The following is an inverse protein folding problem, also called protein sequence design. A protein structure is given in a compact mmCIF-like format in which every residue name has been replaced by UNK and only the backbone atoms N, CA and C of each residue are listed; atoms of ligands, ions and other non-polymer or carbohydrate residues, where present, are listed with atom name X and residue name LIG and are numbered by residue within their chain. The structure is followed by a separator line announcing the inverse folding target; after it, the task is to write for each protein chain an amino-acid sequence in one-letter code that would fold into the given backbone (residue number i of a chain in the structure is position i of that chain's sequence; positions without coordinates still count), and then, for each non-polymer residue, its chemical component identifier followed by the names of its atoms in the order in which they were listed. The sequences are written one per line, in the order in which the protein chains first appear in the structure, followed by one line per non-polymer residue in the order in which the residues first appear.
data_IF_402661830149
#
_entry.id   IF_402661830149
#
_cell.length_a   1.000
_cell.length_b   1.000
_cell.length_c   1.000
_cell.angle_alpha   90.00
_cell.angle_beta   90.00
_cell.angle_gamma   90.00
#
_symmetry.space_group_name_H-M   'P 1'
#
loop_
_entity.id
_entity.type
_entity.pdbx_description
1 polymer ?
#
# COMPACT_ATOMS: atom_id res chain seq x y z
N UNK A 1 -0.49 52.16 24.32
CA UNK A 1 -0.67 50.82 24.74
C UNK A 1 -2.31 50.97 24.24
N UNK A 2 -2.64 50.56 22.96
CA UNK A 2 -4.25 50.31 22.44
C UNK A 2 -3.92 48.57 21.27
N UNK A 3 -2.80 48.88 21.07
CA UNK A 3 -2.36 47.66 19.70
C UNK A 3 -1.59 46.43 20.10
N UNK A 4 -1.37 46.26 21.22
CA UNK A 4 -1.19 44.90 21.60
C UNK A 4 -1.65 44.46 22.20
N UNK A 5 -3.02 44.62 22.31
CA UNK A 5 -3.80 43.54 22.73
C UNK A 5 -4.63 42.67 21.43
N UNK A 6 -4.55 43.23 20.18
CA UNK A 6 -4.83 42.94 18.92
C UNK A 6 -4.26 41.82 18.00
N UNK A 7 -3.03 42.01 18.87
CA UNK A 7 -2.51 40.91 17.83
C UNK A 7 -1.97 39.07 18.40
N UNK A 8 -2.58 39.55 19.72
CA UNK A 8 -2.40 37.62 20.06
C UNK A 8 -3.27 36.87 20.00
N UNK A 9 -5.10 37.55 19.19
CA UNK A 9 -6.25 37.11 19.31
C UNK A 9 -6.15 36.25 17.73
N UNK A 10 -5.42 37.20 17.11
CA UNK A 10 -5.31 36.58 15.23
C UNK A 10 -4.40 35.09 15.46
N UNK A 11 -4.00 34.63 16.40
CA UNK A 11 -2.93 33.80 16.06
C UNK A 11 -3.36 32.05 16.67
N UNK A 12 -4.87 32.59 17.40
CA UNK A 12 -5.73 31.26 17.45
C UNK A 12 -6.42 30.37 16.84
N UNK A 13 -6.44 31.22 15.62
CA UNK A 13 -7.55 30.05 14.16
C UNK A 13 -6.49 29.41 13.25
N UNK A 14 -5.28 28.93 13.63
CA UNK A 14 -4.04 28.59 12.96
C UNK A 14 -3.89 27.09 13.66
N UNK A 15 -5.13 26.67 14.66
CA UNK A 15 -5.39 24.73 15.14
C UNK A 15 -5.50 24.07 13.69
N UNK A 16 -4.55 23.89 12.91
CA UNK A 16 -4.95 23.07 12.17
C UNK A 16 -5.53 21.43 12.15
N UNK A 17 -6.73 21.80 11.07
CA UNK A 17 -7.39 20.46 10.98
C UNK A 17 -6.12 19.41 10.66
N UNK A 18 -5.80 18.95 11.90
CA UNK A 18 -4.90 17.77 11.85
C UNK A 18 -5.97 16.34 11.71
N UNK A 19 -6.50 15.90 10.32
CA UNK A 19 -7.02 14.55 10.34
C UNK A 19 -5.94 13.72 10.96
N UNK A 20 -6.48 13.51 12.19
CA UNK A 20 -6.11 12.32 12.78
C UNK A 20 -6.41 10.55 12.19
N UNK A 21 -5.88 10.67 11.11
CA UNK A 21 -6.07 8.92 10.44
C UNK A 21 -6.05 8.24 11.71
N UNK A 22 -6.39 7.75 12.11
CA UNK A 22 -6.17 6.15 13.34
C UNK A 22 -6.07 5.38 12.55
N UNK A 23 -4.60 4.91 12.20
CA UNK A 23 -4.05 3.99 11.93
C UNK A 23 -3.45 3.00 13.06
N UNK A 24 -3.34 2.20 12.62
CA UNK A 24 -2.08 0.73 13.61
C UNK A 24 -1.58 0.46 12.65
N UNK A 25 -0.75 -0.11 13.05
CA UNK A 25 0.69 -0.85 12.31
C UNK A 25 0.63 -2.00 12.18
N UNK A 26 0.64 -2.54 11.07
CA UNK A 26 1.03 -4.19 10.74
C UNK A 26 2.58 -4.59 11.38
N UNK A 27 2.58 -5.42 12.00
CA UNK A 27 3.82 -5.85 12.88
C UNK A 27 4.93 -7.10 11.77
N UNK A 28 3.99 -7.93 11.17
CA UNK A 28 4.73 -9.00 10.05
C UNK A 28 3.76 -9.73 8.86
N UNK A 29 4.87 -10.40 8.01
CA UNK A 29 4.06 -10.44 7.08
C UNK A 29 4.39 -12.38 6.32
N UNK A 30 3.66 -12.95 5.96
CA UNK A 30 4.22 -13.76 5.33
C UNK A 30 3.66 -13.88 3.62
N UNK A 31 4.90 -14.50 3.07
CA UNK A 31 4.47 -15.02 2.03
C UNK A 31 4.28 -16.53 1.15
N UNK A 32 2.74 -16.47 0.81
CA UNK A 32 2.09 -17.93 1.11
C UNK A 32 3.02 -18.91 0.24
N UNK A 33 4.02 -18.63 -0.29
CA UNK A 33 4.55 -19.65 -1.39
C UNK A 33 6.20 -19.60 -1.12
N UNK A 34 7.23 -20.29 -0.68
CA UNK A 34 8.57 -20.30 0.04
C UNK A 34 9.56 -20.13 -1.59
N UNK A 35 9.01 -20.58 -2.66
CA UNK A 35 9.59 -19.98 -3.73
C UNK A 35 9.64 -18.59 -4.33
N UNK A 36 8.52 -18.25 -3.91
CA UNK A 36 8.64 -16.53 -4.33
C UNK A 36 9.72 -16.17 -3.20
N UNK A 37 10.26 -14.70 -3.88
CA UNK A 37 10.95 -14.11 -3.51
C UNK A 37 11.12 -12.31 -3.99
N UNK A 38 10.98 -11.87 -3.00
CA UNK A 38 10.82 -10.08 -3.37
C UNK A 38 11.87 -9.47 -3.19
N UNK A 39 12.82 -8.97 -3.55
CA UNK A 39 13.92 -8.34 -3.65
C UNK A 39 14.16 -7.04 -3.78
N UNK A 40 14.17 -6.02 -3.14
CA UNK A 40 14.23 -4.44 -2.99
C UNK A 40 15.19 -4.11 -4.12
N UNK A 41 15.01 -3.41 -4.93
CA UNK A 41 15.58 -3.30 -6.58
C UNK A 41 17.49 -2.61 -6.06
N UNK A 42 17.08 -1.50 -5.38
CA UNK A 42 18.69 -1.10 -3.97
C UNK A 42 18.98 -2.30 -3.44
N UNK A 43 18.38 -3.38 -3.39
CA UNK A 43 18.83 -4.20 -2.23
C UNK A 43 18.74 -3.82 -0.57
N UNK A 44 18.58 -2.94 -0.51
CA UNK A 44 17.62 -2.89 0.86
C UNK A 44 17.06 -3.84 1.85
N UNK A 45 16.17 -4.23 1.01
CA UNK A 45 15.31 -5.75 1.78
C UNK A 45 15.28 -6.70 0.92
N UNK A 46 14.86 -8.25 1.66
CA UNK A 46 14.39 -9.08 1.13
C UNK A 46 13.34 -9.84 1.65
N UNK A 47 12.00 -10.10 0.95
CA UNK A 47 11.24 -10.85 1.82
C UNK A 47 11.02 -12.48 1.08
N UNK A 48 10.86 -13.19 1.78
CA UNK A 48 10.99 -14.54 1.98
C UNK A 48 10.20 -15.47 2.80
N UNK A 49 9.25 -16.12 2.66
CA UNK A 49 8.48 -16.79 3.55
C UNK A 49 8.08 -15.67 4.97
N UNK A 50 7.84 -16.14 6.09
CA UNK A 50 7.61 -14.74 7.61
C UNK A 50 9.16 -13.67 7.04
N UNK A 51 8.11 -12.50 7.68
CA UNK A 51 8.95 -11.67 7.19
C UNK A 51 8.39 -10.70 8.51
N UNK A 52 9.39 -9.65 8.73
CA UNK A 52 9.05 -7.72 9.21
C UNK A 52 8.84 -7.08 8.36
N UNK A 53 8.04 -6.22 8.21
CA UNK A 53 7.82 -4.96 7.51
C UNK A 53 8.88 -4.46 7.27
N UNK A 54 9.83 -4.06 6.29
CA UNK A 54 11.19 -3.55 5.96
C UNK A 54 11.16 -1.75 5.44
N UNK A 55 9.83 -1.65 5.76
CA UNK A 55 9.19 -0.32 5.22
C UNK A 55 7.54 -0.34 5.28
N UNK A 56 7.10 0.89 5.30
CA UNK A 56 5.91 1.47 5.71
C UNK A 56 5.67 2.91 4.20
N UNK A 57 4.53 2.49 3.27
CA UNK A 57 4.05 3.82 2.41
C UNK A 57 3.07 3.86 3.54
N UNK A 58 3.10 5.50 3.44
CA UNK A 58 1.99 6.39 3.80
C UNK A 58 1.09 6.99 2.66
N UNK A 59 0.96 6.72 1.89
CA UNK A 59 -0.46 6.35 1.20
C UNK A 59 -1.83 5.51 1.65
N UNK A 60 -2.47 6.26 2.09
CA UNK A 60 -3.96 5.57 2.81
C UNK A 60 -4.68 5.15 0.90
N UNK A 61 -4.83 3.79 0.75
CA UNK A 61 -5.26 3.45 -0.54
C UNK A 61 -6.75 3.07 -0.28
N UNK A 62 -8.29 3.61 -1.03
CA UNK A 62 -9.34 3.03 -0.63
C UNK A 62 -9.88 2.86 -2.16
N UNK A 63 -10.64 1.89 -2.58
CA UNK A 63 -11.35 1.60 -3.48
C UNK A 63 -11.88 1.92 -4.09
N UNK A 64 -13.14 3.16 -3.30
CA UNK A 64 -13.83 4.13 -3.86
C UNK A 64 -13.04 5.06 -4.41
N UNK A 65 -11.95 5.69 -4.47
CA UNK A 65 -11.02 6.11 -5.08
C UNK A 65 -9.84 5.80 -6.60
N UNK A 66 -9.97 4.14 -6.23
CA UNK A 66 -9.71 4.27 -7.25
C UNK A 66 -9.80 2.97 -8.03
N UNK A 67 -10.52 3.14 -9.18
CA UNK A 67 -11.41 2.49 -10.22
C UNK A 67 -10.28 1.81 -11.13
N UNK A 68 -10.15 1.01 -12.14
CA UNK A 68 -9.50 -0.42 -12.42
C UNK A 68 -8.56 0.54 -13.24
N UNK A 69 -8.47 1.49 -14.02
CA UNK A 69 -6.87 1.90 -15.17
C UNK A 69 -6.49 3.13 -13.60
N UNK A 70 -7.06 3.82 -12.68
CA UNK A 70 -6.60 3.96 -11.40
C UNK A 70 -5.81 3.85 -10.83
N UNK A 71 -6.06 1.94 -10.68
CA UNK A 71 -4.85 1.48 -9.69
C UNK A 71 -3.88 0.84 -10.21
N UNK A 72 -4.33 0.49 -12.33
CA UNK A 72 -2.86 0.25 -13.08
C UNK A 72 -1.77 1.15 -12.96
N UNK A 73 -2.64 2.83 -12.77
CA UNK A 73 -1.05 3.89 -12.94
C UNK A 73 -1.03 4.45 -11.39
N UNK A 74 -1.51 4.06 -10.87
CA UNK A 74 -1.36 3.95 -8.99
C UNK A 74 0.20 4.08 -8.39
N UNK A 75 1.08 2.97 -9.26
CA UNK A 75 2.34 3.25 -8.94
C UNK A 75 3.11 3.87 -8.50
N UNK A 76 3.02 5.16 -9.37
CA UNK A 76 3.62 6.27 -9.42
C UNK A 76 3.65 6.97 -8.21
N UNK A 77 2.06 7.34 -7.44
CA UNK A 77 2.04 8.23 -6.60
C UNK A 77 2.23 7.11 -5.77
N UNK A 78 2.07 6.06 -5.75
CA UNK A 78 2.63 4.97 -4.12
C UNK A 78 4.15 5.45 -4.14
N UNK A 79 5.38 5.06 -5.31
CA UNK A 79 6.37 5.98 -5.24
C UNK A 79 6.35 6.53 -4.44
N UNK A 80 5.91 7.76 -4.98
CA UNK A 80 5.83 9.56 -4.03
C UNK A 80 5.61 9.43 -2.11
N UNK A 81 4.50 8.35 -1.87
CA UNK A 81 4.38 7.75 -0.81
C UNK A 81 5.28 6.63 -0.13
N UNK A 82 6.74 6.77 -0.71
CA UNK A 82 7.18 5.66 -0.19
C UNK A 82 7.00 4.17 -0.31
N UNK A 83 6.18 3.65 -1.46
CA UNK A 83 6.16 2.54 -2.17
C UNK A 83 7.74 1.89 -2.27
N UNK A 84 8.18 0.68 -2.59
CA UNK A 84 9.56 0.64 -3.51
C UNK A 84 9.51 -0.30 -4.15
N UNK A 85 11.03 0.18 -5.18
CA UNK A 85 11.10 -0.82 -6.42
C UNK A 85 11.29 -2.22 -5.88
N UNK A 86 11.01 -3.19 -6.49
CA UNK A 86 10.83 -4.64 -6.04
C UNK A 86 11.28 -5.07 -7.83
N UNK A 87 11.94 -6.67 -7.29
CA UNK A 87 12.38 -7.71 -8.28
C UNK A 87 11.64 -8.80 -7.95
N UNK A 88 10.50 -9.47 -8.34
CA UNK A 88 9.76 -10.82 -7.98
C UNK A 88 10.21 -11.96 -8.65
N UNK A 89 10.77 -12.94 -7.95
CA UNK A 89 10.69 -13.93 -8.40
C UNK A 89 9.69 -15.05 -8.49
N UNK A 90 8.98 -15.53 -9.31
CA UNK A 90 8.12 -16.89 -9.16
C UNK A 90 8.26 -18.01 -9.76
N UNK A 91 7.75 -19.06 -9.32
CA UNK A 91 8.43 -20.19 -9.58
C UNK A 91 7.80 -20.63 -11.20
N UNK A 92 6.75 -20.02 -11.61
CA UNK A 92 6.30 -20.25 -12.82
C UNK A 92 7.10 -19.28 -14.44
N UNK A 93 8.00 -18.34 -13.78
CA UNK A 93 9.07 -17.53 -14.61
C UNK A 93 10.20 -17.89 -14.13
N UNK A 94 11.46 -18.09 -15.33
CA UNK A 94 11.91 -18.28 -15.29
C UNK A 94 12.91 -16.92 -15.17
N UNK A 95 12.41 -15.53 -15.31
CA UNK A 95 12.93 -14.07 -15.46
C UNK A 95 12.24 -13.27 -13.74
N UNK A 96 13.07 -12.80 -13.42
CA UNK A 96 11.87 -12.04 -12.23
C UNK A 96 11.46 -11.09 -13.06
N UNK A 97 10.11 -10.69 -12.27
CA UNK A 97 9.60 -10.06 -12.74
C UNK A 97 9.87 -8.30 -12.14
N UNK A 98 9.76 -7.05 -12.53
CA UNK A 98 9.94 -5.84 -12.15
C UNK A 98 8.36 -5.58 -11.16
N UNK A 99 8.57 -4.54 -10.13
CA UNK A 99 7.50 -4.72 -9.96
C UNK A 99 7.79 -3.27 -8.79
N UNK A 100 6.06 -2.63 -7.94
CA UNK A 100 6.73 -1.61 -7.00
C UNK A 100 5.98 -2.54 -5.72
N UNK A 101 6.11 -2.39 -4.48
CA UNK A 101 5.56 -2.64 -3.75
C UNK A 101 5.10 -1.73 -2.44
N UNK A 102 3.84 -1.66 -2.09
CA UNK A 102 3.31 -1.10 -1.23
C UNK A 102 3.39 -1.32 -0.01
N UNK A 103 3.37 -1.21 1.15
CA UNK A 103 2.72 -1.93 2.50
C UNK A 103 2.05 -1.08 3.49
N UNK A 104 0.65 -1.04 3.67
CA UNK A 104 0.19 0.77 4.85
C UNK A 104 -0.23 -0.25 5.48
N UNK A 105 -0.38 1.05 6.24
CA UNK A 105 -0.86 0.53 7.85
C UNK A 105 -2.36 0.58 7.31
N UNK A 106 -2.79 -0.03 8.62
CA UNK A 106 -4.41 -0.65 8.41
C UNK A 106 -5.38 0.69 8.93
N UNK A 107 -6.45 1.21 9.09
CA UNK A 107 -7.16 2.29 10.13
C UNK A 107 -7.43 1.34 11.15
N UNK A 108 -7.66 1.92 12.33
CA UNK A 108 -8.32 1.44 13.44
C UNK A 108 -9.18 0.49 13.32
N UNK A 109 -10.36 0.91 12.83
CA UNK A 109 -11.59 0.90 12.61
C UNK A 109 -11.31 -0.55 11.42
N UNK A 110 -10.47 -1.05 10.95
CA UNK A 110 -10.10 -1.71 10.05
C UNK A 110 -10.79 -3.53 10.43
N UNK A 111 -11.08 -4.46 10.02
CA UNK A 111 -11.55 -5.57 10.36
C UNK A 111 -11.15 -6.71 8.92
N UNK A 112 -10.85 -7.79 9.07
CA UNK A 112 -10.57 -9.00 8.15
C UNK A 112 -9.27 -9.33 8.39
N UNK A 113 -8.56 -10.20 7.18
CA UNK A 113 -7.34 -11.12 7.67
C UNK A 113 -6.43 -9.65 7.30
N UNK A 114 -6.41 -9.06 6.27
CA UNK A 114 -5.38 -8.30 5.76
C UNK A 114 -4.97 -6.83 6.92
N UNK A 115 -5.53 -7.13 8.08
CA UNK A 115 -5.58 -6.13 9.06
C UNK A 115 -4.60 -6.62 10.33
N UNK A 116 -4.25 -8.10 10.05
CA UNK A 116 -3.63 -8.73 11.11
C UNK A 116 -2.11 -8.66 10.35
N UNK A 117 -1.87 -9.28 9.28
CA UNK A 117 -0.54 -9.19 9.09
C UNK A 117 -0.39 -9.17 7.22
N UNK A 118 0.34 -8.97 7.03
CA UNK A 118 0.66 -8.52 5.41
C UNK A 118 0.83 -10.42 4.55
N UNK A 119 -0.24 -10.78 4.32
CA UNK A 119 -0.76 -12.40 3.74
C UNK A 119 -0.35 -11.91 1.95
N UNK A 120 1.16 -12.03 1.17
CA UNK A 120 0.97 -11.96 0.33
C UNK A 120 1.13 -13.03 -0.53
N UNK A 121 -0.01 -13.13 -1.38
CA UNK A 121 0.26 -14.86 -2.66
C UNK A 121 -0.01 -13.84 -4.01
N UNK A 122 0.90 -14.34 -4.95
CA UNK A 122 0.74 -13.88 -6.27
C UNK A 122 0.42 -15.19 -7.37
N UNK A 123 -1.08 -14.85 -7.45
CA UNK A 123 -1.28 -16.57 -8.47
C UNK A 123 -0.72 -16.19 -9.93
N UNK A 124 -0.44 -17.34 -10.18
CA UNK A 124 -0.08 -17.49 -11.78
C UNK A 124 -0.70 -16.28 -12.59
N UNK A 125 -2.01 -16.14 -12.80
CA UNK A 125 -2.93 -15.46 -13.37
C UNK A 125 -2.49 -13.87 -14.02
N UNK A 126 -2.07 -13.23 -12.47
CA UNK A 126 -1.39 -12.69 -12.66
C UNK A 126 0.53 -11.85 -13.02
N UNK A 127 0.86 -12.88 -12.86
CA UNK A 127 1.89 -13.13 -13.14
C UNK A 127 1.85 -13.01 -15.00
N UNK A 128 1.13 -13.85 -15.27
CA UNK A 128 1.11 -14.54 -17.15
C UNK A 128 0.39 -12.97 -17.27
N UNK A 129 -0.57 -12.06 -16.83
CA UNK A 129 -0.94 -10.93 -17.02
C UNK A 129 -0.06 -9.99 -17.35
N UNK A 130 1.09 -9.98 -16.78
CA UNK A 130 2.43 -9.17 -16.51
C UNK A 130 3.22 -9.18 -17.19
N UNK A 131 3.07 -9.87 -18.56
CA UNK A 131 3.89 -9.98 -19.90
C UNK A 131 3.38 -9.08 -21.17
N UNK A 132 4.75 -8.70 -21.49
CA UNK A 132 4.80 -8.13 -23.09
C UNK A 132 4.65 -6.43 -22.38
N UNK A 133 5.63 -5.77 -20.83
CA UNK A 133 5.21 -4.71 -20.80
C UNK A 133 3.73 -4.51 -19.84
N UNK A 134 2.95 -5.43 -19.69
CA UNK A 134 1.55 -5.29 -19.35
C UNK A 134 2.06 -4.88 -18.06
N UNK A 135 1.07 -4.08 -16.91
CA UNK A 135 1.16 -4.13 -15.66
C UNK A 135 0.22 -4.82 -15.07
N UNK A 136 -0.10 -6.00 -14.08
CA UNK A 136 -0.68 -6.55 -13.49
C UNK A 136 -0.70 -5.82 -12.02
N UNK A 137 -1.59 -6.19 -11.44
CA UNK A 137 -1.97 -5.78 -10.05
C UNK A 137 -2.34 -6.64 -8.92
N UNK A 138 -2.09 -6.82 -7.92
CA UNK A 138 -1.74 -7.94 -7.02
C UNK A 138 -2.39 -6.61 -5.83
N UNK A 139 -2.82 -7.68 -4.81
CA UNK A 139 -3.40 -6.72 -3.35
C UNK A 139 -4.65 -7.62 -2.49
N UNK A 140 -3.86 -7.31 -1.30
CA UNK A 140 -5.41 -7.26 -0.42
C UNK A 140 -5.81 -6.07 0.23
N UNK A 141 -7.37 -6.57 0.18
CA UNK A 141 -7.87 -5.37 0.89
C UNK A 141 -8.83 -6.01 1.82
N UNK A 142 -9.16 -4.91 2.71
CA UNK A 142 -9.93 -4.89 4.19
C UNK A 142 -10.89 -4.14 4.40
N UNK A 143 -12.16 -4.18 5.09
CA UNK A 143 -13.36 -3.56 5.18
C UNK A 143 -13.32 -2.82 6.36
N UNK A 144 -13.76 -1.61 6.39
CA UNK A 144 -14.02 -0.65 7.60
C UNK A 144 -15.40 -0.84 8.35
N UNK A 145 -15.37 -0.62 9.69
CA UNK A 145 -16.52 -0.47 10.29
C UNK A 145 -17.25 0.68 9.85
N UNK A 146 -18.95 0.46 10.34
CA UNK A 146 -19.76 1.57 10.21
C UNK A 146 -19.38 2.69 11.65
N UNK A 147 -19.69 3.69 10.90
CA UNK A 147 -19.58 4.35 12.06
C UNK A 147 -21.12 5.32 12.38
N UNK A 148 -21.56 5.66 13.47
CA UNK A 148 -22.79 6.11 13.79
C UNK A 148 -23.69 7.26 12.78
N UNK A 149 -22.45 8.18 11.70
CA UNK A 149 -22.58 8.74 10.91
C UNK A 149 -22.62 8.03 9.40
N UNK A 150 -21.87 7.23 9.26
CA UNK A 150 -21.45 6.70 8.03
C UNK A 150 -21.07 5.54 7.71
N UNK A 151 -22.52 5.11 6.81
CA UNK A 151 -22.27 3.78 6.55
C UNK A 151 -20.88 3.64 5.43
N UNK A 152 -19.97 2.52 6.32
CA UNK A 152 -18.44 2.57 5.55
C UNK A 152 -18.83 0.86 4.75
N UNK A 153 -19.93 -0.16 4.53
CA UNK A 153 -19.88 -1.33 3.91
C UNK A 153 -19.51 -1.22 2.72
N UNK A 154 -19.36 -0.46 1.72
CA UNK A 154 -18.95 -0.30 0.69
C UNK A 154 -17.38 -0.05 0.37
N UNK A 155 -16.74 0.39 1.22
CA UNK A 155 -15.88 0.96 1.56
C UNK A 155 -14.79 0.04 1.45
N UNK A 156 -13.28 -0.76 0.88
CA UNK A 156 -12.77 -1.39 0.89
C UNK A 156 -11.40 -0.53 1.15
N UNK A 157 -10.54 -1.02 1.77
CA UNK A 157 -8.39 -0.02 1.59
C UNK A 157 -8.09 -0.90 1.54
N UNK A 158 -6.41 -1.02 1.01
CA UNK A 158 -5.62 -2.30 1.04
C UNK A 158 -4.31 -2.17 1.76
N UNK A 159 -4.36 -2.60 2.34
CA UNK A 159 -3.44 -3.23 3.22
C UNK A 159 -1.95 -3.31 2.27
N UNK A 160 -1.76 -4.15 1.40
CA UNK A 160 -0.99 -4.17 0.71
C UNK A 160 -1.55 -4.37 -0.94
N UNK A 161 -0.31 -3.55 -1.61
CA UNK A 161 -0.64 -3.64 -3.51
C UNK A 161 1.08 -3.69 -4.03
N UNK A 162 1.30 -4.22 -4.86
CA UNK A 162 2.08 -5.13 -5.60
C UNK A 162 1.85 -5.01 -6.98
N UNK A 163 2.09 -4.03 -7.85
CA UNK A 163 2.19 -3.81 -9.29
C UNK A 163 3.53 -4.83 -9.98
N UNK A 164 3.19 -5.63 -10.98
CA UNK A 164 4.08 -6.51 -11.77
C UNK A 164 4.01 -6.05 -13.06
N UNK A 165 5.39 -6.37 -13.80
CA UNK A 165 5.83 -6.68 -14.97
C UNK A 165 6.93 -6.79 -15.45
N UNK A 166 6.96 -8.13 -16.51
CA UNK A 166 8.10 -8.42 -17.36
C UNK A 166 8.91 -7.77 -18.03
N UNK A 167 9.01 -6.19 -18.35
CA UNK A 167 9.91 -5.15 -18.51
C UNK A 167 9.75 -4.48 -17.91
N UNK A 168 10.83 -3.72 -17.41
CA UNK A 168 11.29 -1.98 -16.47
C UNK A 168 10.61 -1.17 -16.87
N UNK A 169 8.95 -1.03 -16.14
CA UNK A 169 8.10 -0.17 -16.90
C UNK A 169 7.59 1.15 -15.81
N UNK A 170 8.30 0.54 -14.54
CA UNK A 170 8.25 1.09 -12.99
C UNK A 170 9.25 2.69 -13.17
N UNK A 171 9.85 2.84 -14.28
CA UNK A 171 11.10 3.62 -14.11
C UNK A 171 10.94 5.39 -13.75
#
# INVERSE_FOLDING_TARGET
MKYIFALLTSLLFFSGCSTTTYTKQISNGLIDNNEIIINARDGSFKLKGEFTPPFKSTAHYHSLNISGEKLIKGYQRALDFGAKHVLVKVPSQQKELYGVLALDDVDERGYGPGTQSYKIIIPEPYTTAAKDGKISVVYEYYNIKNDALFDNSNIKKYSWILWLSDEDIFK
#
